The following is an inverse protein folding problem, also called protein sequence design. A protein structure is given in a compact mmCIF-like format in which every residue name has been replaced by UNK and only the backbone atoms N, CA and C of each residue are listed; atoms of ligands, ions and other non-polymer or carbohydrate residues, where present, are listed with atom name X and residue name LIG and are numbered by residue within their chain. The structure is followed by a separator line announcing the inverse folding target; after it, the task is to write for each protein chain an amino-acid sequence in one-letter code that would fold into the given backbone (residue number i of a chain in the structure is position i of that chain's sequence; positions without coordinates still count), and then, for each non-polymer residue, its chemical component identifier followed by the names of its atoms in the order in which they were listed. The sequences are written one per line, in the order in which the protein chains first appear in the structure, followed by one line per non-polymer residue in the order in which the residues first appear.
data_IF_560018328960
#
_entry.id   IF_560018328960
#
_cell.length_a   1.000
_cell.length_b   1.000
_cell.length_c   1.000
_cell.angle_alpha   90.00
_cell.angle_beta   90.00
_cell.angle_gamma   90.00
#
_symmetry.space_group_name_H-M   'P 1'
#
loop_
_entity.id
_entity.type
_entity.pdbx_description
1 polymer ?
#
# COMPACT_ATOMS: atom_id res chain seq x y z
N UNK A 1 -0.04 37.40 4.32
CA UNK A 1 1.16 37.39 6.02
C UNK A 1 0.41 36.27 6.87
N UNK A 2 0.86 35.45 6.71
CA UNK A 2 0.49 34.36 7.82
C UNK A 2 1.25 33.90 8.33
N UNK A 3 1.51 34.66 9.74
CA UNK A 3 2.04 33.91 10.96
C UNK A 3 1.13 32.72 11.29
N UNK A 4 1.41 31.32 10.83
CA UNK A 4 0.70 30.73 11.45
C UNK A 4 1.25 30.27 12.63
N UNK A 5 0.64 31.03 13.62
CA UNK A 5 0.94 30.35 15.40
C UNK A 5 0.55 28.97 15.49
N UNK A 6 1.07 27.76 15.24
CA UNK A 6 1.01 26.79 15.35
C UNK A 6 0.83 26.55 16.75
N UNK A 7 -0.51 25.68 17.42
CA UNK A 7 -0.91 25.67 18.47
C UNK A 7 0.13 25.07 19.25
N UNK A 8 1.20 25.26 20.19
CA UNK A 8 2.32 24.66 20.52
C UNK A 8 1.85 22.79 20.92
N UNK A 9 0.49 22.63 21.02
CA UNK A 9 0.07 20.87 20.97
C UNK A 9 -0.87 20.54 20.38
N UNK A 10 -0.84 21.33 18.93
CA UNK A 10 -1.24 20.71 17.70
C UNK A 10 -0.98 19.31 16.80
N UNK A 11 -1.89 18.53 16.89
CA UNK A 11 -1.27 17.47 16.26
C UNK A 11 0.01 17.72 14.95
N UNK A 12 0.78 16.80 15.11
CA UNK A 12 2.28 16.73 14.00
C UNK A 12 1.49 16.74 12.14
N UNK A 13 1.98 17.73 11.85
CA UNK A 13 1.90 18.36 10.30
C UNK A 13 2.70 17.85 9.71
N UNK A 14 2.30 17.65 8.17
CA UNK A 14 3.15 16.57 7.67
C UNK A 14 3.43 18.09 6.21
N UNK A 15 3.15 18.89 6.26
CA UNK A 15 3.55 20.29 5.91
C UNK A 15 3.78 21.47 6.31
N UNK A 16 4.36 22.54 5.59
CA UNK A 16 4.14 23.73 6.20
C UNK A 16 2.86 24.52 6.05
N UNK A 17 2.16 23.24 5.28
CA UNK A 17 0.51 24.24 4.95
C UNK A 17 -0.45 24.88 5.86
N UNK A 18 -1.23 25.86 5.75
CA UNK A 18 -2.31 26.26 6.58
C UNK A 18 -3.35 24.58 6.86
N UNK A 19 -3.52 24.31 8.52
CA UNK A 19 -4.37 23.36 8.69
C UNK A 19 -5.09 24.03 9.56
N UNK A 20 -6.32 23.60 9.59
CA UNK A 20 -7.44 23.61 10.36
C UNK A 20 -7.74 22.36 11.13
N UNK A 21 -8.10 22.35 12.42
CA UNK A 21 -8.38 21.07 13.18
C UNK A 21 -9.66 21.54 14.09
N UNK A 22 -10.61 20.45 14.07
CA UNK A 22 -11.94 20.24 14.89
C UNK A 22 -11.16 19.67 16.14
N UNK A 23 -11.18 19.57 17.44
CA UNK A 23 -10.69 19.18 18.37
C UNK A 23 -11.89 19.06 19.52
N UNK A 24 -12.36 17.95 19.92
CA UNK A 24 -13.13 17.51 21.30
C UNK A 24 -12.61 16.66 22.40
N UNK A 25 -12.51 17.32 23.27
CA UNK A 25 -12.33 16.73 24.57
C UNK A 25 -13.21 16.27 25.32
N UNK A 26 -12.86 14.94 25.97
CA UNK A 26 -13.98 14.19 26.60
C UNK A 26 -12.76 14.28 27.79
N UNK A 27 -13.84 14.73 29.80
CA UNK A 27 -13.16 15.14 30.69
C UNK A 27 -14.07 13.95 31.77
N UNK A 28 -13.26 13.31 32.19
CA UNK A 28 -14.04 12.14 33.51
C UNK A 28 -13.51 13.01 34.13
N UNK A 29 -12.43 13.22 34.33
CA UNK A 29 -11.74 13.94 35.59
C UNK A 29 -11.34 15.47 35.53
N UNK A 30 -10.37 16.28 36.32
CA UNK A 30 -9.02 16.74 35.60
C UNK A 30 -7.84 16.06 35.39
N UNK A 31 -7.83 14.94 35.58
CA UNK A 31 -6.57 14.22 35.75
C UNK A 31 -6.60 12.96 34.30
N UNK A 32 -8.17 12.76 33.87
CA UNK A 32 -8.25 11.63 32.78
C UNK A 32 -9.03 12.23 31.31
N UNK A 33 -8.30 12.90 30.03
CA UNK A 33 -9.08 12.90 29.36
C UNK A 33 -8.75 12.31 27.83
N UNK A 34 -9.66 12.59 27.09
CA UNK A 34 -9.35 11.74 25.54
C UNK A 34 -9.34 13.49 24.99
N UNK A 35 -8.37 13.60 23.63
CA UNK A 35 -8.83 14.34 22.50
C UNK A 35 -8.83 13.88 21.46
N UNK A 36 -9.67 14.44 20.64
CA UNK A 36 -9.66 13.63 18.94
C UNK A 36 -9.50 14.97 18.19
N UNK A 37 -8.58 15.27 17.73
CA UNK A 37 -8.57 16.38 16.34
C UNK A 37 -8.88 15.46 15.22
N UNK A 38 -9.68 16.41 14.21
CA UNK A 38 -10.14 15.91 12.67
C UNK A 38 -9.56 16.92 12.02
N UNK A 39 -8.58 16.41 10.87
CA UNK A 39 -8.40 17.55 9.48
C UNK A 39 -9.69 17.85 9.15
N UNK A 40 -10.20 19.16 8.99
CA UNK A 40 -11.07 20.32 8.28
C UNK A 40 -10.56 20.87 6.93
N UNK A 41 -9.68 20.96 7.50
CA UNK A 41 -8.93 21.88 5.73
C UNK A 41 -7.91 21.93 5.81
N UNK A 42 -7.13 21.18 4.46
CA UNK A 42 -5.80 21.49 4.38
C UNK A 42 -6.01 22.52 2.37
N UNK A 43 -4.99 22.83 2.49
CA UNK A 43 -4.79 23.36 0.54
C UNK A 43 -3.84 22.12 -0.02
N UNK A 44 -4.76 21.42 -0.25
CA UNK A 44 -4.61 20.02 -0.99
C UNK A 44 -4.57 18.80 -0.83
N UNK A 45 -6.13 18.73 -0.68
CA UNK A 45 -7.00 17.99 -0.71
C UNK A 45 -6.32 16.57 0.29
N UNK A 46 -5.93 16.96 1.56
CA UNK A 46 -5.72 15.58 2.21
C UNK A 46 -6.62 15.74 3.73
N UNK A 47 -7.75 16.25 3.35
CA UNK A 47 -8.94 16.42 4.20
C UNK A 47 -9.29 14.91 5.09
N UNK A 48 -9.60 14.91 6.31
CA UNK A 48 -10.19 13.75 7.56
C UNK A 48 -9.27 13.00 7.54
N UNK A 49 -7.91 13.35 8.17
CA UNK A 49 -7.16 12.83 9.17
C UNK A 49 -7.59 13.02 10.55
N UNK A 50 -7.41 12.01 10.82
CA UNK A 50 -7.53 12.15 12.96
C UNK A 50 -6.76 11.75 13.29
N UNK A 51 -6.48 12.78 15.35
CA UNK A 51 -5.66 11.96 15.49
C UNK A 51 -6.20 12.09 16.90
N UNK A 52 -5.82 10.97 17.75
CA UNK A 52 -6.34 10.90 19.34
C UNK A 52 -4.92 11.33 20.22
N UNK A 53 -5.10 11.38 21.43
CA UNK A 53 -4.13 11.67 22.43
C UNK A 53 -5.01 11.44 23.60
N UNK A 54 -4.57 11.15 24.91
CA UNK A 54 -4.98 10.71 26.44
C UNK A 54 -4.18 11.88 27.25
N UNK A 55 -4.92 11.89 28.07
CA UNK A 55 -4.06 12.30 29.51
C UNK A 55 -4.71 11.20 30.52
N UNK A 56 -3.98 10.81 31.49
CA UNK A 56 -3.80 10.13 32.32
C UNK A 56 -2.68 10.69 33.51
N UNK A 57 -3.00 11.00 35.14
CA UNK A 57 -2.36 11.66 35.62
C UNK A 57 -2.81 11.80 37.27
N UNK A 58 -2.13 10.91 37.87
CA UNK A 58 -2.74 10.50 39.17
C UNK A 58 -1.90 11.83 40.26
N UNK A 59 -1.92 12.66 39.95
CA UNK A 59 -0.78 13.78 40.32
C UNK A 59 -1.56 15.61 39.64
N UNK A 60 -1.71 16.17 40.22
CA UNK A 60 -2.50 17.70 39.84
C UNK A 60 -1.96 18.03 38.64
N UNK A 61 -0.67 17.57 38.21
CA UNK A 61 -0.12 18.26 36.95
C UNK A 61 -1.08 17.52 35.69
N UNK A 62 -1.76 18.56 35.27
CA UNK A 62 -2.75 18.82 34.28
C UNK A 62 -2.00 19.12 32.81
N UNK A 63 -0.93 19.21 32.87
CA UNK A 63 0.27 19.53 31.35
C UNK A 63 0.63 17.98 30.65
N UNK A 64 0.35 17.17 31.24
CA UNK A 64 1.03 16.32 30.45
C UNK A 64 -0.07 14.68 29.95
N UNK A 65 -0.16 15.56 28.74
CA UNK A 65 -0.86 15.12 27.90
C UNK A 65 0.43 13.75 26.37
N UNK A 66 -0.28 13.12 26.89
CA UNK A 66 0.62 11.65 25.74
C UNK A 66 1.01 12.51 24.33
N UNK A 67 1.64 12.20 23.50
CA UNK A 67 1.93 12.52 21.60
C UNK A 67 0.75 12.34 21.36
N UNK A 68 0.22 12.77 19.97
CA UNK A 68 -0.10 12.96 19.20
C UNK A 68 -0.41 11.46 18.37
N UNK A 69 -1.22 10.13 18.45
CA UNK A 69 -1.45 9.40 17.35
C UNK A 69 -2.27 9.51 16.27
N UNK A 70 -1.51 9.35 15.05
CA UNK A 70 -2.66 8.99 13.94
C UNK A 70 -3.73 7.80 13.79
N UNK A 71 -5.10 8.24 13.74
CA UNK A 71 -5.76 7.15 13.91
C UNK A 71 -5.48 6.91 12.07
N UNK A 72 -4.82 5.55 11.94
CA UNK A 72 -4.98 4.81 10.34
C UNK A 72 -6.32 5.29 10.04
N UNK A 73 -6.67 6.11 9.25
CA UNK A 73 -7.95 6.30 8.14
C UNK A 73 -7.74 5.63 6.89
N UNK A 74 -8.99 4.78 6.53
CA UNK A 74 -9.04 4.10 5.26
C UNK A 74 -8.98 4.82 3.94
N UNK A 75 -7.79 5.12 3.71
CA UNK A 75 -7.81 6.02 2.05
C UNK A 75 -8.36 5.42 1.27
N UNK A 76 -9.79 4.75 1.13
CA UNK A 76 -10.37 3.70 0.04
C UNK A 76 -9.62 3.95 -1.10
N UNK A 77 -9.28 5.39 -1.56
CA UNK A 77 -8.55 5.48 -3.05
C UNK A 77 -7.39 4.16 -3.42
N UNK A 78 -6.50 4.35 -2.27
CA UNK A 78 -5.62 2.99 -2.64
C UNK A 78 -5.76 1.72 -2.74
N UNK A 79 -7.23 1.43 -2.05
CA UNK A 79 -8.10 0.07 -1.83
C UNK A 79 -8.59 -0.33 -3.18
N UNK A 80 -8.81 0.49 -4.21
CA UNK A 80 -9.08 0.14 -5.41
C UNK A 80 -7.90 -0.85 -6.57
N UNK A 81 -8.35 -1.81 -7.04
CA UNK A 81 -7.41 -2.66 -8.01
C UNK A 81 -7.46 -1.43 -9.05
N UNK A 82 -6.39 -1.54 -9.42
CA UNK A 82 -5.68 -0.27 -10.51
C UNK A 82 -4.77 -1.80 -11.81
N UNK A 83 -5.11 -1.38 -12.73
CA UNK A 83 -4.74 -2.27 -13.88
C UNK A 83 -3.25 -1.96 -13.55
N UNK A 84 -2.58 -3.17 -13.78
CA UNK A 84 -1.16 -3.74 -13.78
C UNK A 84 -0.64 -3.47 -15.38
N UNK A 85 -0.34 -2.57 -16.06
CA UNK A 85 0.20 -2.55 -17.36
C UNK A 85 1.38 -4.08 -17.80
N UNK A 86 1.45 -4.91 -18.49
CA UNK A 86 2.37 -5.72 -18.81
C UNK A 86 3.32 -5.27 -19.94
N UNK A 87 4.64 -5.60 -19.95
CA UNK A 87 5.12 -5.31 -20.77
C UNK A 87 5.64 -7.00 -21.75
N UNK A 88 7.09 -6.60 -22.84
CA UNK A 88 7.83 -8.02 -22.94
C UNK A 88 7.02 -9.12 -23.51
N UNK A 89 5.81 -8.78 -24.41
CA UNK A 89 4.91 -9.84 -24.54
C UNK A 89 3.93 -10.92 -23.98
N UNK A 90 4.08 -10.24 -22.71
CA UNK A 90 2.66 -10.60 -21.74
C UNK A 90 1.54 -9.91 -21.63
N UNK A 91 0.52 -11.22 -21.47
CA UNK A 91 -1.08 -10.46 -21.99
C UNK A 91 -1.76 -10.85 -20.51
N UNK A 92 -2.85 -10.20 -21.07
CA UNK A 92 -3.80 -11.38 -19.11
C UNK A 92 -4.35 -12.38 -20.43
N UNK A 93 -4.60 -13.47 -19.59
CA UNK A 93 -5.21 -14.69 -19.97
C UNK A 93 -6.30 -14.73 -20.11
N UNK A 94 -7.15 -14.42 -21.10
CA UNK A 94 -8.87 -14.43 -21.23
C UNK A 94 -9.43 -15.87 -21.09
N UNK A 95 -9.00 -16.62 -20.39
CA UNK A 95 -9.93 -18.00 -19.98
C UNK A 95 -10.50 -17.64 -19.03
N UNK A 96 -12.10 -17.83 -19.05
CA UNK A 96 -12.94 -17.39 -18.31
C UNK A 96 -13.32 -16.92 -17.14
N UNK A 97 -13.58 -15.79 -17.57
CA UNK A 97 -13.38 -14.70 -16.39
C UNK A 97 -12.11 -14.37 -15.26
N UNK A 98 -10.55 -14.65 -16.09
CA UNK A 98 -9.95 -14.56 -15.10
C UNK A 98 -10.24 -12.76 -15.52
N UNK A 99 -9.18 -12.53 -13.99
CA UNK A 99 -9.00 -11.20 -13.68
C UNK A 99 -7.55 -10.83 -14.59
N UNK A 100 -7.73 -9.67 -15.01
CA UNK A 100 -6.72 -9.02 -15.30
C UNK A 100 -5.43 -8.63 -14.99
N UNK A 101 -4.23 -8.61 -14.82
CA UNK A 101 -3.27 -7.88 -14.08
C UNK A 101 -3.22 -6.90 -13.06
N UNK A 102 -3.80 -6.74 -12.21
CA UNK A 102 -3.79 -5.34 -10.99
C UNK A 102 -3.10 -5.40 -9.84
N UNK A 103 -3.20 -3.84 -8.84
CA UNK A 103 -2.49 -4.24 -8.26
C UNK A 103 -3.30 -3.18 -7.21
N UNK A 104 -3.19 -3.15 -5.84
CA UNK A 104 -3.82 -2.17 -4.97
C UNK A 104 -2.78 -2.26 -3.75
N UNK A 105 -3.04 -1.21 -2.57
CA UNK A 105 -2.68 -1.57 -1.49
C UNK A 105 -3.28 -1.98 -0.28
N UNK A 106 -2.38 -2.54 0.16
CA UNK A 106 -3.30 -3.15 1.67
C UNK A 106 -3.70 -1.90 2.58
N UNK A 107 -5.02 -2.20 3.20
CA UNK A 107 -5.41 -0.67 4.39
C UNK A 107 -4.86 -0.06 5.36
N UNK A 108 -3.08 -0.53 5.38
CA UNK A 108 -2.46 -0.29 6.73
C UNK A 108 -1.41 0.69 5.44
N UNK A 109 -1.11 0.40 4.23
CA UNK A 109 -0.37 1.03 3.30
C UNK A 109 1.22 0.34 3.36
N UNK A 110 1.24 -0.78 4.26
CA UNK A 110 2.55 -1.13 4.16
C UNK A 110 2.82 -2.71 2.99
N UNK A 111 1.49 -2.99 2.25
CA UNK A 111 1.50 -3.84 1.53
C UNK A 111 1.16 -3.43 0.42
N UNK A 112 1.66 -4.49 -1.15
CA UNK A 112 1.23 -3.87 -2.46
C UNK A 112 0.70 -5.49 -2.28
N UNK A 113 -0.60 -5.85 -2.46
CA UNK A 113 -1.30 -6.90 -3.76
C UNK A 113 -1.25 -6.99 -4.99
N UNK A 114 -0.70 -8.13 -5.88
CA UNK A 114 -0.71 -8.56 -7.55
C UNK A 114 -1.50 -9.19 -7.44
N UNK A 115 -2.71 -9.27 -8.31
CA UNK A 115 -3.38 -10.37 -8.24
C UNK A 115 -3.62 -10.33 -10.33
N UNK A 116 -3.78 -11.37 -10.50
CA UNK A 116 -4.48 -11.84 -12.09
C UNK A 116 -3.66 -13.49 -12.58
N UNK A 117 -3.79 -13.18 -13.78
CA UNK A 117 -3.53 -14.81 -14.54
C UNK A 117 -3.07 -13.98 -15.72
N UNK A 118 -1.79 -14.45 -16.28
CA UNK A 118 -1.09 -13.60 -17.47
C UNK A 118 -0.69 -14.85 -18.41
N UNK A 119 -0.35 -14.52 -19.33
CA UNK A 119 0.28 -15.96 -20.17
C UNK A 119 0.90 -15.02 -21.43
N UNK A 120 2.47 -15.90 -21.77
CA UNK A 120 2.98 -15.54 -22.59
C UNK A 120 3.10 -16.17 -24.25
N UNK A 121 2.46 -15.62 -25.54
CA UNK A 121 2.24 -16.86 -26.51
C UNK A 121 3.95 -16.97 -27.05
N UNK A 122 5.34 -16.29 -26.77
CA UNK A 122 6.08 -16.36 -27.20
C UNK A 122 6.70 -17.30 -26.53
N UNK A 123 8.41 -17.79 -26.55
CA UNK A 123 9.09 -18.91 -25.89
C UNK A 123 9.42 -17.72 -24.50
N UNK A 124 9.50 -18.24 -23.22
CA UNK A 124 9.82 -17.73 -21.83
C UNK A 124 11.41 -17.57 -22.46
N UNK A 125 12.22 -16.29 -22.22
CA UNK A 125 14.11 -15.44 -22.04
C UNK A 125 14.09 -15.10 -21.31
N UNK A 126 15.59 -15.10 -21.31
CA UNK A 126 16.26 -14.07 -20.52
C UNK A 126 15.34 -12.45 -20.49
N UNK A 127 15.08 -12.28 -21.81
CA UNK A 127 14.69 -11.00 -22.46
C UNK A 127 13.11 -10.44 -22.05
N UNK A 128 12.57 -12.01 -21.76
CA UNK A 128 10.90 -11.26 -21.75
C UNK A 128 10.35 -12.40 -19.93
N UNK A 129 11.36 -12.36 -19.18
CA UNK A 129 11.00 -12.77 -17.94
C UNK A 129 10.34 -12.04 -17.06
N UNK A 130 10.61 -10.95 -17.69
CA UNK A 130 9.78 -9.50 -16.76
C UNK A 130 8.47 -9.41 -17.29
N UNK A 131 7.82 -9.40 -16.37
CA UNK A 131 6.18 -9.44 -17.34
C UNK A 131 5.66 -7.71 -17.03
N UNK A 132 5.89 -7.30 -15.80
CA UNK A 132 5.59 -6.28 -15.32
C UNK A 132 6.35 -4.90 -14.64
N UNK A 133 6.41 -3.86 -14.19
CA UNK A 133 6.51 -2.49 -13.25
C UNK A 133 5.29 -2.27 -12.30
N UNK A 134 5.73 -2.67 -11.03
CA UNK A 134 5.17 -1.80 -10.19
C UNK A 134 5.34 -0.37 -9.96
N UNK A 135 4.93 0.91 -9.72
CA UNK A 135 4.72 1.91 -9.52
C UNK A 135 5.12 2.41 -8.62
N UNK A 136 5.68 3.66 -8.54
CA UNK A 136 6.50 4.49 -7.22
C UNK A 136 5.48 4.23 -5.88
N UNK A 137 6.08 3.79 -5.33
CA UNK A 137 5.01 4.09 -3.77
C UNK A 137 4.54 2.44 -3.93
N UNK A 138 4.37 1.86 -4.58
CA UNK A 138 4.03 0.34 -4.41
C UNK A 138 5.25 -0.69 -4.63
N UNK A 139 6.59 -0.26 -4.79
CA UNK A 139 7.55 -0.89 -4.65
C UNK A 139 8.28 -1.65 -3.40
N UNK A 140 8.45 -3.32 -3.14
CA UNK A 140 9.22 -3.42 -2.12
C UNK A 140 10.49 -2.39 -1.67
N UNK A 141 11.04 -2.40 -0.28
CA UNK A 141 12.23 -1.25 0.23
C UNK A 141 13.74 -2.62 0.32
N UNK A 142 13.41 -3.83 -0.44
CA UNK A 142 13.99 -4.72 -0.50
C UNK A 142 13.89 -5.40 -1.31
N UNK A 143 15.30 -6.68 -2.22
CA UNK A 143 14.51 -7.35 -2.80
C UNK A 143 13.50 -8.09 -2.17
N UNK A 144 12.58 -8.73 -2.82
CA UNK A 144 11.53 -9.69 -2.13
C UNK A 144 11.66 -10.60 -3.22
N UNK A 145 11.52 -12.27 -2.55
CA UNK A 145 11.49 -13.03 -3.45
C UNK A 145 9.73 -13.98 -2.68
N UNK A 146 9.08 -14.06 -3.48
CA UNK A 146 7.82 -15.08 -2.83
C UNK A 146 7.93 -16.15 -3.88
N UNK A 147 7.19 -16.88 -3.69
CA UNK A 147 7.03 -18.64 -4.32
C UNK A 147 5.14 -18.07 -4.14
N UNK A 148 4.39 -18.21 -5.28
CA UNK A 148 3.67 -19.42 -5.74
C UNK A 148 3.11 -18.79 -6.88
N UNK A 149 3.15 -18.44 -8.04
CA UNK A 149 2.66 -19.31 -9.21
C UNK A 149 2.12 -20.56 -9.03
N UNK A 150 0.53 -20.35 -9.71
CA UNK A 150 0.02 -22.16 -9.60
C UNK A 150 -0.68 -21.94 -10.93
N UNK A 151 0.22 -22.63 -12.27
CA UNK A 151 -0.56 -23.05 -12.88
C UNK A 151 -1.77 -24.06 -12.99
N UNK A 152 -2.11 -24.49 -14.23
CA UNK A 152 -2.87 -25.31 -14.54
C UNK A 152 -2.48 -26.78 -13.89
N UNK A 153 -1.14 -27.54 -14.28
CA UNK A 153 -0.70 -28.36 -13.89
C UNK A 153 -0.12 -28.29 -12.56
N UNK A 154 -0.61 -27.33 -11.34
CA UNK A 154 -0.22 -27.36 -10.50
C UNK A 154 1.31 -26.99 -10.21
N UNK A 155 2.02 -26.38 -11.18
CA UNK A 155 3.57 -26.25 -10.91
C UNK A 155 3.17 -24.37 -10.15
N UNK A 156 4.37 -24.78 -9.17
CA UNK A 156 4.69 -23.75 -8.46
C UNK A 156 5.92 -22.95 -9.27
N UNK A 157 5.84 -21.91 -9.20
CA UNK A 157 7.08 -20.83 -10.10
C UNK A 157 7.42 -19.41 -9.24
N UNK A 158 8.76 -19.41 -8.69
CA UNK A 158 9.14 -18.34 -7.92
C UNK A 158 8.70 -16.99 -8.72
N UNK A 159 8.79 -15.73 -7.83
CA UNK A 159 8.67 -14.84 -8.20
C UNK A 159 9.86 -14.38 -8.00
N UNK A 160 10.09 -13.15 -8.48
CA UNK A 160 11.40 -12.40 -7.61
C UNK A 160 10.55 -10.46 -8.55
N UNK A 161 10.98 -9.81 -7.37
CA UNK A 161 10.46 -8.35 -6.95
C UNK A 161 11.46 -7.46 -7.10
N UNK A 162 12.29 -6.42 -7.66
CA UNK A 162 13.16 -5.88 -6.95
C UNK A 162 12.56 -4.51 -6.91
N UNK A 163 13.43 -3.22 -6.11
CA UNK A 163 13.51 -2.42 -5.44
C UNK A 163 12.97 -1.30 -6.79
N UNK A 164 13.60 -1.72 -8.05
CA UNK A 164 13.11 -0.65 -9.30
C UNK A 164 11.11 -0.77 -9.28
N UNK A 165 10.77 -2.04 -8.84
CA UNK A 165 9.27 -2.20 -9.01
C UNK A 165 9.13 -3.84 -10.24
N UNK A 166 10.49 -4.54 -11.17
CA UNK A 166 10.08 -5.27 -11.90
C UNK A 166 9.92 -6.47 -11.04
N UNK A 167 9.00 -7.12 -11.67
CA UNK A 167 8.06 -8.66 -11.50
C UNK A 167 9.05 -9.32 -12.21
N UNK A 168 9.57 -10.45 -12.34
CA UNK A 168 10.14 -11.51 -12.75
C UNK A 168 9.64 -12.87 -12.70
N UNK A 169 9.48 -13.66 -13.65
CA UNK A 169 9.52 -15.09 -13.15
C UNK A 169 11.28 -15.67 -13.32
N UNK A 170 10.85 -16.34 -12.26
CA UNK A 170 12.34 -16.54 -11.49
C UNK A 170 13.01 -17.71 -12.42
N UNK A 171 12.60 -18.79 -13.88
CA UNK A 171 12.83 -19.82 -14.00
C UNK A 171 12.60 -19.81 -15.61
N UNK A 172 13.88 -20.70 -16.22
CA UNK A 172 13.48 -20.61 -17.98
C UNK A 172 13.74 -22.09 -18.04
N UNK A 173 12.86 -23.09 -17.30
CA UNK A 173 13.35 -24.52 -17.35
C UNK A 173 11.48 -24.64 -18.40
N UNK A 174 11.54 -25.69 -19.07
CA UNK A 174 10.90 -26.30 -19.81
C UNK A 174 9.22 -26.08 -19.46
N UNK A 175 9.32 -26.82 -18.12
CA UNK A 175 8.19 -26.32 -17.59
C UNK A 175 7.00 -24.79 -17.20
N UNK A 176 8.78 -24.07 -17.03
CA UNK A 176 7.72 -22.58 -17.03
C UNK A 176 7.72 -22.08 -18.12
N UNK A 177 8.01 -22.31 -19.54
CA UNK A 177 7.68 -22.23 -20.70
C UNK A 177 6.19 -23.02 -21.08
N UNK A 178 6.01 -24.52 -21.05
CA UNK A 178 4.39 -24.66 -21.24
C UNK A 178 3.67 -23.83 -20.33
N UNK A 179 3.90 -23.75 -19.11
CA UNK A 179 2.95 -22.81 -18.06
C UNK A 179 3.06 -21.36 -18.86
N UNK A 180 3.72 -20.79 -18.99
CA UNK A 180 3.70 -19.34 -19.22
C UNK A 180 3.01 -19.51 -20.70
N UNK A 181 2.20 -20.25 -21.65
CA UNK A 181 1.45 -19.90 -22.93
C UNK A 181 0.47 -20.87 -22.35
N UNK A 182 0.23 -20.98 -21.32
CA UNK A 182 -1.62 -21.85 -21.19
C UNK A 182 -1.98 -20.76 -19.70
N UNK A 183 -1.28 -20.27 -19.05
CA UNK A 183 -1.77 -18.90 -18.41
C UNK A 183 -0.86 -19.02 -16.76
N UNK A 184 -0.76 -18.67 -16.14
CA UNK A 184 0.29 -18.53 -14.96
C UNK A 184 -0.17 -17.30 -14.19
N UNK A 185 -0.97 -17.91 -12.86
CA UNK A 185 -1.80 -16.97 -11.36
C UNK A 185 -0.70 -16.25 -11.30
N UNK A 186 -1.13 -15.06 -10.59
CA UNK A 186 -0.21 -14.04 -10.29
C UNK A 186 -0.65 -13.86 -8.56
N UNK A 187 -0.58 -14.25 -7.88
CA UNK A 187 -0.85 -13.74 -6.10
C UNK A 187 0.18 -13.15 -5.39
N UNK A 188 0.49 -12.37 -5.39
CA UNK A 188 1.33 -11.52 -4.56
C UNK A 188 1.33 -10.59 -3.58
N UNK A 189 2.00 -10.49 -2.49
CA UNK A 189 1.63 -9.99 -1.07
C UNK A 189 3.54 -9.48 -0.58
N UNK A 190 3.43 -8.18 -1.21
CA UNK A 190 4.63 -7.64 -1.27
C UNK A 190 4.82 -6.58 0.03
N UNK A 191 5.74 -6.39 1.00
CA UNK A 191 5.85 -5.58 1.66
C UNK A 191 6.38 -4.16 1.29
N UNK A 192 5.97 -3.25 1.79
CA UNK A 192 6.23 -2.10 0.99
C UNK A 192 7.13 -1.20 2.44
#
# INVERSE_FOLDING_TARGET
ASDTIRPKNAPPLASADSHWWQILTFCNSPGRALQIATECFTAGQKNGRMFLRTRHVDNYDFTQWQSWREVATCYCADLEWKPLPMINGWTNSNSDGAAALRYRKGADGKITYVTGIIKLEDALSDENQIFAYLPEGYRPKQHYWTGVCVDNNKTFWPYRIDLDGRIYINSLNANAQASAKVGMWVNLTIPI
#
